data_IF_294595512762
#
_entry.id   IF_294595512762
#
_cell.length_a   1.000
_cell.length_b   1.000
_cell.length_c   1.000
_cell.angle_alpha   90.00
_cell.angle_beta   90.00
_cell.angle_gamma   90.00
#
_symmetry.space_group_name_H-M   'P 1'
#
loop_
_entity.id
_entity.type
_entity.pdbx_description
1 polymer ?
#
# COMPACT_ATOMS: atom_id res chain seq x y z
N UNK A 1 36.02 -27.79 63.76
CA UNK A 1 35.61 -26.49 64.18
C UNK A 1 35.32 -25.68 62.39
N UNK A 2 34.06 -26.14 61.74
CA UNK A 2 33.02 -26.02 62.72
C UNK A 2 32.11 -24.80 62.54
N UNK A 3 31.12 -23.83 61.31
CA UNK A 3 30.50 -24.30 60.64
C UNK A 3 30.31 -23.42 60.07
N UNK A 4 29.69 -23.24 58.32
CA UNK A 4 28.33 -23.37 58.27
C UNK A 4 28.28 -23.59 56.61
N UNK A 5 28.06 -25.07 56.30
CA UNK A 5 27.78 -24.81 55.31
C UNK A 5 25.89 -24.81 55.36
N UNK A 6 25.41 -24.19 55.33
CA UNK A 6 23.83 -24.25 55.20
C UNK A 6 23.66 -24.97 53.93
N UNK A 7 23.55 -26.34 54.25
CA UNK A 7 22.40 -26.65 53.39
C UNK A 7 21.44 -26.58 52.85
N UNK A 8 21.10 -25.82 52.05
CA UNK A 8 19.55 -25.67 51.93
C UNK A 8 18.70 -26.79 51.50
N UNK A 9 17.95 -27.05 52.67
CA UNK A 9 17.09 -28.44 52.82
C UNK A 9 15.99 -27.76 51.48
N UNK A 10 16.23 -29.24 51.00
CA UNK A 10 15.53 -29.37 49.24
C UNK A 10 13.86 -29.78 49.69
N UNK A 11 13.59 -29.08 50.50
CA UNK A 11 11.98 -29.20 50.94
C UNK A 11 11.22 -28.41 49.49
N UNK A 12 11.16 -28.71 48.39
CA UNK A 12 9.77 -28.73 47.72
C UNK A 12 9.00 -27.25 48.09
N UNK A 13 9.88 -26.45 47.58
CA UNK A 13 9.37 -24.81 47.17
C UNK A 13 9.31 -25.16 45.53
N UNK A 14 7.98 -25.48 44.50
CA UNK A 14 7.84 -25.25 43.26
C UNK A 14 8.40 -24.11 42.91
N UNK A 15 9.61 -23.94 42.46
CA UNK A 15 9.27 -22.52 42.52
C UNK A 15 9.25 -22.58 40.54
N UNK A 16 7.78 -21.78 40.62
CA UNK A 16 6.93 -22.00 39.45
C UNK A 16 8.49 -21.32 38.38
N UNK A 17 7.95 -21.42 37.19
CA UNK A 17 8.72 -20.73 36.09
C UNK A 17 8.84 -18.94 35.87
N UNK A 18 7.10 -18.78 36.06
CA UNK A 18 6.90 -17.08 36.39
C UNK A 18 8.25 -16.49 37.25
N UNK A 19 8.17 -17.18 38.72
CA UNK A 19 8.88 -16.64 39.89
C UNK A 19 10.66 -16.54 39.49
N UNK A 20 10.67 -18.00 38.89
CA UNK A 20 12.64 -17.87 38.52
C UNK A 20 12.45 -16.61 37.18
N UNK A 21 11.95 -16.51 36.08
CA UNK A 21 11.93 -15.27 35.16
C UNK A 21 11.93 -14.27 35.84
N UNK A 22 11.03 -13.62 36.62
CA UNK A 22 11.04 -12.33 37.63
C UNK A 22 12.21 -12.38 38.07
N UNK A 23 12.86 -13.05 39.02
CA UNK A 23 13.99 -13.08 39.67
C UNK A 23 15.16 -12.63 38.89
N UNK A 24 15.37 -13.81 37.72
CA UNK A 24 16.29 -13.33 36.79
C UNK A 24 16.55 -12.14 36.06
N UNK A 25 14.66 -11.43 36.00
CA UNK A 25 14.52 -10.07 35.15
C UNK A 25 15.41 -9.05 36.14
N UNK A 26 14.64 -9.27 37.60
CA UNK A 26 15.05 -8.14 38.28
C UNK A 26 16.71 -8.51 38.82
N UNK A 27 17.61 -9.25 38.37
CA UNK A 27 19.29 -9.92 38.42
C UNK A 27 19.97 -9.64 37.17
N UNK A 28 19.60 -8.69 36.59
CA UNK A 28 20.74 -8.71 35.34
C UNK A 28 22.24 -9.16 35.26
N UNK A 29 22.77 -8.82 36.63
CA UNK A 29 24.01 -9.35 37.09
C UNK A 29 24.41 -10.64 37.63
N UNK A 30 22.98 -11.80 37.61
CA UNK A 30 23.32 -13.34 38.34
C UNK A 30 24.11 -13.79 37.80
N UNK A 31 24.53 -13.03 36.42
CA UNK A 31 25.25 -14.28 35.44
C UNK A 31 26.38 -13.93 35.41
N UNK A 32 27.12 -12.81 35.56
CA UNK A 32 28.35 -11.81 35.63
C UNK A 32 28.66 -12.55 37.63
N UNK A 33 27.86 -12.69 38.20
CA UNK A 33 28.65 -13.16 39.62
C UNK A 33 28.69 -14.69 39.40
N UNK A 34 28.23 -15.12 38.85
CA UNK A 34 28.12 -17.08 38.85
C UNK A 34 28.78 -17.50 37.34
N UNK A 35 29.79 -17.27 36.64
CA UNK A 35 30.47 -17.28 35.61
C UNK A 35 30.28 -18.36 35.18
N UNK A 36 30.67 -19.44 36.45
CA UNK A 36 31.08 -20.66 36.39
C UNK A 36 29.86 -21.42 35.50
N UNK A 37 28.61 -20.90 36.32
CA UNK A 37 27.41 -21.51 35.85
C UNK A 37 27.22 -21.46 34.71
N UNK A 38 27.38 -19.94 34.18
CA UNK A 38 27.22 -19.92 32.64
C UNK A 38 27.72 -20.22 31.70
N UNK A 39 29.26 -20.83 31.84
CA UNK A 39 30.59 -21.93 31.17
C UNK A 39 29.79 -23.17 30.97
N UNK A 40 29.03 -23.87 32.30
CA UNK A 40 28.32 -25.12 32.21
C UNK A 40 26.95 -25.07 31.83
N UNK A 41 26.22 -24.35 31.48
CA UNK A 41 24.89 -24.05 30.95
C UNK A 41 24.37 -24.93 29.92
N UNK A 42 23.79 -25.26 29.56
CA UNK A 42 24.03 -26.54 28.56
C UNK A 42 22.00 -26.64 28.35
N UNK A 43 22.14 -25.91 27.61
CA UNK A 43 20.29 -25.70 26.78
C UNK A 43 20.41 -27.14 25.72
N UNK A 44 19.45 -28.03 25.99
CA UNK A 44 19.09 -28.74 25.19
C UNK A 44 18.43 -28.45 24.34
N UNK A 45 19.05 -28.38 23.12
CA UNK A 45 18.25 -28.24 21.79
C UNK A 45 17.51 -29.91 21.21
N UNK A 46 16.59 -29.76 21.07
CA UNK A 46 16.14 -31.52 20.41
C UNK A 46 16.32 -31.52 18.84
N UNK A 47 17.20 -30.71 18.30
CA UNK A 47 17.68 -30.90 16.92
C UNK A 47 19.33 -31.58 16.92
N UNK A 48 19.46 -30.71 17.52
CA UNK A 48 21.32 -29.78 17.55
C UNK A 48 22.25 -30.31 18.85
N UNK A 49 21.59 -31.27 19.94
CA UNK A 49 22.20 -31.69 21.01
C UNK A 49 22.16 -30.63 22.30
N UNK A 50 23.41 -30.56 22.93
CA UNK A 50 23.60 -29.90 24.47
C UNK A 50 24.32 -28.33 23.49
N UNK A 51 23.61 -27.29 23.76
CA UNK A 51 24.47 -25.87 23.21
C UNK A 51 24.50 -25.23 24.21
N UNK A 52 25.63 -24.14 24.15
CA UNK A 52 25.77 -23.27 25.44
C UNK A 52 24.98 -21.79 25.20
N UNK A 53 24.98 -20.88 26.40
CA UNK A 53 23.90 -20.19 26.48
C UNK A 53 24.30 -19.31 25.53
N UNK A 54 25.59 -18.90 25.48
CA UNK A 54 26.56 -18.07 24.56
C UNK A 54 26.52 -18.16 23.07
N UNK A 55 26.27 -19.52 22.60
CA UNK A 55 26.33 -19.77 21.32
C UNK A 55 24.78 -19.76 20.58
N UNK A 56 23.81 -19.77 21.87
CA UNK A 56 22.16 -19.60 21.48
C UNK A 56 22.27 -18.07 20.91
N UNK A 57 22.58 -17.21 22.02
CA UNK A 57 22.63 -15.86 21.86
C UNK A 57 22.86 -15.52 21.21
N UNK A 58 24.03 -15.72 20.39
CA UNK A 58 25.10 -15.75 19.32
C UNK A 58 23.72 -15.97 17.99
N UNK A 59 23.52 -17.10 18.09
CA UNK A 59 22.42 -17.54 17.06
C UNK A 59 21.27 -16.40 17.25
N UNK A 60 20.67 -15.99 17.91
CA UNK A 60 19.55 -15.30 18.25
C UNK A 60 19.53 -13.61 17.30
N UNK A 61 20.88 -13.69 18.16
CA UNK A 61 21.43 -12.19 17.33
C UNK A 61 21.62 -12.31 15.72
N UNK A 62 22.07 -13.24 15.22
CA UNK A 62 22.24 -13.48 13.60
C UNK A 62 20.69 -13.51 12.82
N UNK A 63 19.77 -14.46 13.33
CA UNK A 63 18.49 -14.10 13.35
C UNK A 63 18.01 -12.83 13.07
N UNK A 64 17.88 -12.12 14.57
CA UNK A 64 17.83 -10.66 13.87
C UNK A 64 18.29 -9.93 13.37
N UNK A 65 19.64 -10.09 13.13
CA UNK A 65 20.57 -9.59 11.90
C UNK A 65 19.91 -9.48 10.33
N UNK A 66 19.49 -10.73 10.51
CA UNK A 66 19.20 -11.28 9.00
C UNK A 66 17.61 -10.69 9.02
N UNK A 67 16.73 -10.75 10.47
CA UNK A 67 15.58 -10.31 9.84
C UNK A 67 15.16 -8.94 9.50
N UNK A 68 16.55 -8.07 10.13
CA UNK A 68 16.27 -6.44 10.06
C UNK A 68 17.20 -5.94 8.68
N UNK A 69 17.75 -7.23 7.98
CA UNK A 69 18.64 -6.89 6.61
C UNK A 69 17.31 -7.34 5.49
N UNK A 70 16.42 -8.14 5.99
CA UNK A 70 15.43 -8.74 4.88
C UNK A 70 14.40 -7.42 4.93
N UNK A 71 13.88 -6.64 5.98
CA UNK A 71 13.29 -5.43 6.28
C UNK A 71 13.74 -4.46 5.49
N UNK A 72 14.65 -4.12 5.78
CA UNK A 72 15.35 -2.56 4.93
C UNK A 72 15.17 -3.35 3.59
N UNK A 73 15.64 -4.38 3.07
CA UNK A 73 15.48 -4.32 1.98
C UNK A 73 14.33 -4.70 1.13
N UNK A 74 13.38 -4.60 2.62
CA UNK A 74 11.88 -4.63 1.80
C UNK A 74 11.52 -3.16 1.54
N UNK A 75 11.91 -2.18 2.63
CA UNK A 75 11.63 -0.57 2.55
C UNK A 75 12.26 -0.05 1.58
N UNK A 76 13.44 -0.67 1.02
CA UNK A 76 14.31 0.04 -0.44
C UNK A 76 13.49 -0.66 -1.42
N UNK A 77 12.69 -1.55 -1.74
CA UNK A 77 12.06 -1.88 -3.09
C UNK A 77 10.90 -0.88 -2.99
N UNK A 78 10.24 -1.25 -1.58
CA UNK A 78 9.07 0.19 -1.56
C UNK A 78 9.08 1.52 -1.96
N UNK A 79 10.72 1.96 -1.23
CA UNK A 79 11.33 2.96 -1.86
C UNK A 79 11.72 3.61 -3.53
N UNK A 80 12.17 2.56 -4.02
CA UNK A 80 11.99 2.64 -4.94
C UNK A 80 11.36 2.68 -5.99
N UNK A 81 10.54 1.61 -5.84
CA UNK A 81 8.82 1.79 -6.80
C UNK A 81 8.09 3.16 -6.65
N UNK A 82 7.93 3.36 -5.08
CA UNK A 82 7.50 5.35 -5.18
C UNK A 82 8.28 5.61 -5.71
N UNK A 83 9.86 5.80 -5.94
CA UNK A 83 10.26 6.77 -6.82
C UNK A 83 9.92 6.67 -8.52
N UNK A 84 9.94 5.70 -9.35
CA UNK A 84 9.52 5.56 -10.35
C UNK A 84 8.13 5.72 -10.41
N UNK A 85 7.07 5.49 -9.82
CA UNK A 85 6.19 6.30 -9.76
C UNK A 85 6.07 7.65 -9.94
N UNK A 86 6.65 8.62 -8.84
CA UNK A 86 7.02 9.70 -8.95
C UNK A 86 7.57 10.58 -10.47
N UNK A 87 8.33 9.41 -10.70
CA UNK A 87 8.90 9.90 -11.61
C UNK A 87 7.92 9.97 -13.18
N UNK A 88 7.32 9.16 -13.45
CA UNK A 88 5.89 8.60 -14.09
C UNK A 88 4.76 9.32 -13.92
N UNK A 89 4.94 9.69 -12.92
CA UNK A 89 3.70 10.86 -12.99
C UNK A 89 3.83 12.55 -13.16
N UNK A 90 5.63 12.84 -12.97
CA UNK A 90 6.50 14.13 -13.52
C UNK A 90 6.31 14.03 -15.08
N UNK A 91 6.46 12.92 -15.49
CA UNK A 91 6.59 13.00 -16.99
C UNK A 91 4.80 12.98 -17.95
N UNK A 92 4.04 12.27 -16.92
CA UNK A 92 2.70 12.25 -17.45
C UNK A 92 2.10 14.03 -17.45
N UNK A 93 2.43 14.32 -16.35
CA UNK A 93 1.92 15.96 -15.65
C UNK A 93 2.55 16.56 -17.07
N UNK A 94 4.18 16.74 -17.35
CA UNK A 94 4.65 17.52 -18.60
C UNK A 94 3.31 17.25 -19.80
N UNK A 95 3.40 16.29 -19.96
CA UNK A 95 2.86 15.81 -21.60
C UNK A 95 1.63 16.39 -21.59
N UNK A 96 0.91 16.32 -20.10
CA UNK A 96 -0.81 16.98 -20.19
C UNK A 96 -0.64 18.20 -20.60
N UNK A 97 0.34 18.95 -19.33
CA UNK A 97 0.57 20.62 -20.17
C UNK A 97 0.63 20.81 -21.43
N UNK A 98 1.60 20.01 -22.25
CA UNK A 98 1.56 20.13 -23.71
C UNK A 98 0.35 19.89 -24.75
N UNK A 99 -0.43 19.54 -24.12
CA UNK A 99 -1.94 18.90 -25.14
C UNK A 99 -2.62 20.08 -24.85
N UNK A 100 -2.88 20.64 -26.71
CA UNK A 100 -3.35 21.56 -27.22
C UNK A 100 -5.42 21.14 -27.56
N UNK A 101 -5.19 19.97 -27.43
CA UNK A 101 -6.52 20.03 -27.37
C UNK A 101 -7.60 18.81 -26.34
N UNK A 102 -8.78 18.57 -26.34
CA UNK A 102 -9.43 17.68 -25.50
C UNK A 102 -9.42 16.24 -25.78
N UNK A 103 -9.21 16.18 -27.19
CA UNK A 103 -9.32 14.47 -27.59
C UNK A 103 -7.51 14.52 -26.99
N UNK A 104 -6.52 15.13 -27.21
CA UNK A 104 -5.04 14.80 -27.46
C UNK A 104 -4.82 14.53 -25.94
N UNK A 105 -6.12 15.27 -25.00
CA UNK A 105 -5.30 15.07 -23.38
C UNK A 105 -5.99 13.73 -23.26
N UNK A 106 -7.56 13.33 -23.17
CA UNK A 106 -7.82 11.92 -23.36
C UNK A 106 -7.13 11.23 -24.09
N UNK A 107 -6.43 11.21 -25.31
CA UNK A 107 -5.66 9.94 -26.04
C UNK A 107 -4.44 10.09 -24.93
N UNK A 108 -4.09 11.05 -24.87
CA UNK A 108 -2.69 11.20 -24.00
C UNK A 108 -2.90 10.10 -22.32
N UNK A 109 -3.86 10.53 -21.77
CA UNK A 109 -4.11 9.85 -20.48
C UNK A 109 -4.40 8.80 -20.80
N UNK A 110 -5.33 8.45 -21.89
CA UNK A 110 -5.64 6.69 -22.11
C UNK A 110 -3.89 6.02 -22.33
N UNK A 111 -3.16 6.13 -23.11
CA UNK A 111 -1.98 5.86 -23.22
C UNK A 111 -0.80 5.54 -22.32
N UNK A 112 -0.74 7.07 -21.63
CA UNK A 112 -0.13 6.61 -20.57
C UNK A 112 -0.70 5.61 -19.07
N UNK A 113 -2.35 5.68 -19.01
CA UNK A 113 -3.01 4.51 -18.38
C UNK A 113 -2.52 3.11 -18.68
N UNK A 114 -2.61 3.00 -20.45
CA UNK A 114 -2.54 1.60 -20.48
C UNK A 114 -1.39 1.11 -20.49
N UNK A 115 -0.16 2.22 -21.13
CA UNK A 115 1.14 1.72 -21.42
C UNK A 115 2.37 2.19 -20.60
N UNK A 116 2.03 2.80 -19.91
CA UNK A 116 3.28 3.69 -18.87
C UNK A 116 2.26 2.44 -17.38
N UNK A 117 1.37 2.88 -16.97
CA UNK A 117 0.79 2.14 -15.72
C UNK A 117 0.40 0.80 -15.97
N UNK A 118 0.13 0.15 -17.22
CA UNK A 118 0.17 -1.18 -17.38
C UNK A 118 -1.13 -1.68 -16.71
N UNK A 119 -2.31 -0.55 -17.20
CA UNK A 119 -3.61 -0.57 -16.33
C UNK A 119 -4.40 -1.10 -17.73
N UNK A 120 -5.71 -1.79 -17.47
CA UNK A 120 -6.35 -2.76 -18.10
C UNK A 120 -7.30 -1.94 -18.86
N UNK A 121 -8.30 -0.80 -18.12
CA UNK A 121 -9.08 0.15 -19.40
C UNK A 121 -8.85 2.02 -18.82
N UNK A 122 -9.06 2.30 -19.09
CA UNK A 122 -9.39 4.22 -18.99
C UNK A 122 -10.72 4.82 -19.44
N UNK A 123 -11.40 4.92 -18.49
CA UNK A 123 -12.73 5.62 -19.01
C UNK A 123 -13.21 6.99 -18.38
N UNK A 124 -13.46 7.91 -19.40
CA UNK A 124 -13.89 9.61 -18.16
C UNK A 124 -15.45 9.24 -18.47
N UNK A 125 -16.16 9.53 -17.43
CA UNK A 125 -17.50 10.27 -17.84
C UNK A 125 -17.75 11.65 -17.68
N UNK A 126 -18.21 12.12 -18.05
CA UNK A 126 -18.57 14.00 -18.03
C UNK A 126 -20.07 14.49 -17.75
N UNK A 127 -20.90 15.32 -17.21
CA UNK A 127 -21.94 15.11 -17.44
C UNK A 127 -22.46 15.92 -18.69
N UNK A 128 -23.65 15.25 -19.13
CA UNK A 128 -23.88 15.81 -20.38
C UNK A 128 -24.18 17.30 -20.94
N UNK A 129 -24.43 17.73 -19.99
CA UNK A 129 -24.39 19.66 -20.22
C UNK A 129 -22.89 20.35 -20.47
N UNK A 130 -21.75 19.40 -20.43
CA UNK A 130 -20.29 19.48 -20.27
C UNK A 130 -19.75 18.79 -21.82
N UNK A 131 -20.80 17.95 -22.28
CA UNK A 131 -19.93 17.21 -23.32
C UNK A 131 -20.56 18.11 -24.72
N UNK A 132 -19.19 18.45 -25.09
CA UNK A 132 -19.36 19.00 -26.50
C UNK A 132 -19.10 17.66 -27.90
N UNK A 133 -20.04 18.01 -28.86
CA UNK A 133 -19.58 16.67 -30.45
C UNK A 133 -18.08 16.23 -30.24
N UNK A 134 -17.01 17.35 -30.24
CA UNK A 134 -15.87 16.82 -30.05
C UNK A 134 -15.42 15.98 -29.21
N UNK A 135 -15.45 15.89 -28.38
CA UNK A 135 -15.50 15.07 -27.16
C UNK A 135 -15.82 13.69 -26.69
N UNK A 136 -17.18 14.07 -27.13
CA UNK A 136 -18.43 12.76 -27.23
C UNK A 136 -18.30 11.83 -27.94
N UNK A 137 -17.54 12.25 -28.74
CA UNK A 137 -17.28 10.62 -30.30
C UNK A 137 -15.92 9.78 -29.69
N UNK A 138 -15.13 10.31 -28.38
CA UNK A 138 -13.80 9.54 -28.12
C UNK A 138 -14.10 8.26 -27.64
N UNK A 139 -12.85 6.99 -27.53
CA UNK A 139 -13.25 6.24 -27.49
C UNK A 139 -12.81 6.33 -25.61
N UNK A 140 -12.38 7.06 -24.87
CA UNK A 140 -12.24 7.02 -23.37
C UNK A 140 -13.51 7.33 -23.19
N UNK A 141 -14.52 8.42 -23.33
CA UNK A 141 -15.50 8.58 -23.12
C UNK A 141 -16.39 7.63 -23.18
N UNK A 142 -17.12 7.28 -21.71
CA UNK A 142 -18.38 6.30 -21.74
C UNK A 142 -19.65 6.80 -22.22
N UNK A 143 -20.30 5.89 -23.14
CA UNK A 143 -21.70 7.14 -23.66
C UNK A 143 -22.34 6.60 -22.83
N UNK A 144 -22.91 5.88 -21.96
CA UNK A 144 -23.77 5.31 -20.88
C UNK A 144 -23.76 6.72 -20.20
N UNK A 145 -25.35 6.83 -19.49
CA UNK A 145 -25.42 7.42 -18.51
C UNK A 145 -24.72 6.92 -16.66
N UNK A 146 -23.75 7.51 -16.21
CA UNK A 146 -23.12 6.85 -15.44
C UNK A 146 -23.69 7.87 -14.02
N UNK A 147 -24.19 8.91 -13.82
CA UNK A 147 -25.07 9.80 -13.02
C UNK A 147 -25.40 8.52 -11.61
N UNK A 148 -25.76 7.85 -11.88
CA UNK A 148 -26.00 7.30 -10.63
C UNK A 148 -24.94 6.19 -9.92
N UNK A 149 -23.83 6.33 -11.06
CA UNK A 149 -22.69 5.36 -10.05
C UNK A 149 -21.92 6.53 -9.30
N UNK A 150 -21.45 7.72 -9.86
CA UNK A 150 -21.10 9.24 -9.49
C UNK A 150 -21.95 8.95 -8.21
N UNK A 151 -23.20 9.20 -8.47
CA UNK A 151 -24.19 9.67 -7.04
C UNK A 151 -23.91 8.20 -5.71
N UNK A 152 -23.91 7.46 -6.17
CA UNK A 152 -23.61 5.94 -5.04
C UNK A 152 -22.30 6.05 -4.44
N UNK A 153 -21.38 6.19 -5.39
CA UNK A 153 -19.50 6.06 -5.08
C UNK A 153 -19.17 7.11 -4.61
N UNK A 154 -19.26 8.47 -5.35
CA UNK A 154 -18.53 9.69 -5.17
C UNK A 154 -19.03 10.83 -4.81
N UNK A 155 -20.36 10.64 -4.27
CA UNK A 155 -20.95 11.60 -3.37
C UNK A 155 -20.54 11.93 -2.40
N UNK A 156 -20.04 11.59 -1.40
CA UNK A 156 -19.22 11.86 -0.49
C UNK A 156 -17.93 11.49 -0.47
N UNK A 157 -17.40 11.20 -0.99
CA UNK A 157 -16.00 11.05 -0.95
C UNK A 157 -15.22 11.20 -2.78
N UNK A 158 -13.97 11.78 -2.70
CA UNK A 158 -13.07 12.48 -4.01
C UNK A 158 -13.03 10.63 -4.69
N UNK A 159 -12.46 9.43 -3.96
CA UNK A 159 -12.45 8.30 -4.65
C UNK A 159 -12.96 7.16 -4.37
N UNK A 160 -13.11 5.91 -5.14
CA UNK A 160 -13.64 4.89 -4.69
C UNK A 160 -12.38 3.69 -5.26
N UNK A 161 -12.05 3.10 -4.23
CA UNK A 161 -11.13 1.98 -4.62
C UNK A 161 -11.74 0.56 -4.04
N UNK A 162 -11.74 -0.31 -4.97
CA UNK A 162 -12.13 -1.45 -5.09
C UNK A 162 -12.63 -2.32 -6.38
N UNK A 163 -13.51 -3.29 -6.39
CA UNK A 163 -14.21 -3.95 -6.99
C UNK A 163 -15.83 -3.42 -7.49
N UNK A 164 -16.48 -2.94 -8.51
CA UNK A 164 -17.42 -2.91 -9.16
C UNK A 164 -18.50 -3.74 -9.80
N UNK A 165 -19.79 -3.72 -9.49
CA UNK A 165 -20.46 -4.82 -9.66
C UNK A 165 -20.85 -4.75 -11.41
N UNK A 166 -21.11 -5.71 -11.95
CA UNK A 166 -20.75 -6.25 -13.33
C UNK A 166 -21.56 -4.89 -13.93
N UNK A 167 -23.08 -4.46 -13.61
CA UNK A 167 -24.20 -3.70 -13.88
C UNK A 167 -23.00 -2.42 -14.31
N UNK A 168 -22.14 -1.78 -13.12
CA UNK A 168 -21.37 -0.81 -12.82
C UNK A 168 -20.37 -0.78 -14.12
N UNK A 169 -19.71 -1.86 -14.20
CA UNK A 169 -18.45 -2.12 -15.18
C UNK A 169 -19.00 -2.08 -16.61
N UNK A 170 -20.57 -2.37 -17.08
CA UNK A 170 -20.61 -2.77 -18.38
C UNK A 170 -21.24 -1.38 -18.67
N UNK A 171 -21.78 -0.74 -17.54
CA UNK A 171 -22.21 0.93 -17.85
C UNK A 171 -20.71 1.68 -17.98
N UNK A 172 -19.59 1.84 -17.68
CA UNK A 172 -18.15 2.38 -17.41
C UNK A 172 -17.56 2.17 -18.59
N UNK A 173 -17.38 0.65 -18.57
CA UNK A 173 -16.05 -0.27 -19.65
C UNK A 173 -16.97 -0.39 -21.03
N UNK A 174 -18.56 -0.50 -21.10
CA UNK A 174 -18.94 -1.32 -21.90
C UNK A 174 -18.13 -2.91 -22.25
N UNK A 175 -17.87 -3.34 -21.18
CA UNK A 175 -17.30 -4.51 -20.94
C UNK A 175 -17.29 -4.99 -19.34
N UNK A 176 -16.81 -6.21 -18.86
CA UNK A 176 -16.74 -6.84 -17.96
C UNK A 176 -15.35 -6.66 -17.52
N UNK A 177 -14.88 -6.47 -16.80
CA UNK A 177 -13.15 -5.94 -15.81
C UNK A 177 -12.92 -6.92 -14.80
N UNK A 178 -12.50 -7.62 -14.80
CA UNK A 178 -12.14 -8.66 -13.88
C UNK A 178 -10.76 -7.74 -12.85
N UNK A 179 -10.47 -7.86 -11.96
CA UNK A 179 -9.26 -7.42 -10.89
C UNK A 179 -10.22 -6.29 -10.18
N UNK A 180 -9.59 -5.29 -9.86
CA UNK A 180 -9.79 -3.45 -8.91
C UNK A 180 -9.88 -2.83 -9.68
N UNK A 181 -10.72 -1.31 -9.13
CA UNK A 181 -11.01 -0.26 -9.94
C UNK A 181 -11.21 0.77 -9.27
N UNK A 182 -10.44 1.94 -9.64
CA UNK A 182 -10.30 3.22 -8.53
C UNK A 182 -11.37 4.24 -9.96
N UNK A 183 -12.27 5.05 -9.14
CA UNK A 183 -13.06 6.06 -9.40
C UNK A 183 -12.50 7.74 -9.00
N UNK A 184 -12.44 8.50 -10.08
CA UNK A 184 -11.96 9.59 -9.13
C UNK A 184 -13.01 10.91 -9.43
N UNK A 185 -13.12 11.20 -8.62
CA UNK A 185 -14.25 12.44 -9.28
C UNK A 185 -13.54 13.65 -9.55
N UNK A 186 -14.23 14.46 -10.69
CA UNK A 186 -13.57 15.48 -11.39
C UNK A 186 -14.12 16.68 -10.99
N UNK A 187 -13.57 17.60 -10.11
CA UNK A 187 -14.06 18.76 -10.03
C UNK A 187 -12.98 19.61 -10.15
N UNK A 188 -13.69 21.33 -10.45
CA UNK A 188 -12.79 22.49 -10.58
C UNK A 188 -13.97 23.36 -10.54
N UNK A 189 -13.19 24.47 -9.33
CA UNK A 189 -13.62 25.69 -9.58
C UNK A 189 -15.16 25.03 -9.02
N UNK A 190 -15.27 24.42 -8.21
CA UNK A 190 -16.82 23.79 -7.30
C UNK A 190 -17.70 23.59 -8.54
N UNK A 191 -17.86 22.78 -9.76
CA UNK A 191 -18.11 22.89 -10.65
C UNK A 191 -17.61 21.15 -10.72
N UNK A 192 -18.54 20.51 -10.91
CA UNK A 192 -18.80 18.77 -10.68
C UNK A 192 -18.46 18.20 -12.41
N UNK A 193 -17.43 18.09 -12.93
CA UNK A 193 -17.25 17.89 -14.10
C UNK A 193 -17.92 16.06 -14.89
N UNK A 194 -17.71 15.50 -13.63
CA UNK A 194 -18.02 14.36 -13.80
C UNK A 194 -16.85 13.20 -12.96
N UNK A 195 -16.37 11.99 -13.49
CA UNK A 195 -15.54 11.19 -12.80
C UNK A 195 -14.31 10.61 -14.19
N UNK A 196 -13.06 9.81 -13.75
CA UNK A 196 -12.47 8.77 -14.29
C UNK A 196 -12.37 7.30 -13.88
N UNK A 197 -12.64 6.80 -14.53
CA UNK A 197 -12.93 5.18 -14.43
C UNK A 197 -11.13 4.21 -14.75
N UNK A 198 -10.39 3.73 -13.79
CA UNK A 198 -9.35 3.16 -13.96
C UNK A 198 -9.73 1.62 -13.67
N UNK A 199 -9.20 0.56 -14.77
CA UNK A 199 -9.57 -0.75 -13.85
C UNK A 199 -8.11 -1.13 -14.29
N UNK A 200 -7.67 -2.01 -13.31
CA UNK A 200 -6.74 -3.03 -13.04
C UNK A 200 -6.80 -4.45 -13.11
N UNK A 201 -6.02 -5.52 -13.67
CA UNK A 201 -6.72 -7.34 -13.78
C UNK A 201 -6.51 -7.53 -12.38
N UNK A 202 -5.42 -7.11 -11.82
CA UNK A 202 -4.80 -7.08 -10.35
C UNK A 202 -5.74 -6.81 -9.00
N UNK A 203 -6.64 -7.67 -8.41
CA UNK A 203 -7.62 -7.40 -7.54
C UNK A 203 -6.95 -6.93 -6.38
N UNK A 204 -5.65 -7.01 -5.79
CA UNK A 204 -5.00 -5.92 -4.76
C UNK A 204 -4.21 -4.76 -5.47
N UNK A 205 -4.46 -4.30 -6.40
CA UNK A 205 -3.98 -3.21 -6.82
C UNK A 205 -4.59 -1.69 -6.80
N UNK A 206 -5.49 -1.55 -6.44
CA UNK A 206 -6.42 -0.58 -6.24
C UNK A 206 -7.06 -0.76 -4.68
N UNK A 207 -6.28 -0.97 -3.68
CA UNK A 207 -6.50 -1.30 -2.47
C UNK A 207 -7.06 0.11 -1.50
N UNK A 208 -8.50 -0.33 -0.75
CA UNK A 208 -8.68 1.22 0.12
C UNK A 208 -7.57 1.94 0.86
N UNK A 209 -6.46 1.08 0.99
CA UNK A 209 -5.53 1.86 2.05
C UNK A 209 -4.36 2.38 1.46
N UNK A 210 -4.19 2.44 -0.13
CA UNK A 210 -3.28 3.19 -0.82
C UNK A 210 -3.61 4.60 -0.61
N UNK A 211 -2.08 5.42 -0.42
CA UNK A 211 -1.88 6.51 -0.28
C UNK A 211 -2.53 7.74 -1.83
N UNK A 212 -3.35 8.20 -1.62
CA UNK A 212 -4.11 9.13 -2.64
C UNK A 212 -3.48 10.54 -3.00
N UNK A 213 -1.82 10.62 -1.89
CA UNK A 213 -1.49 11.68 -2.24
C UNK A 213 -0.94 12.43 -4.28
N UNK A 214 -0.44 11.23 -5.00
CA UNK A 214 -0.06 11.23 -6.27
C UNK A 214 -1.24 11.11 -7.11
N UNK A 215 -2.41 10.44 -6.69
CA UNK A 215 -3.52 10.59 -7.13
C UNK A 215 -4.58 11.74 -7.31
N UNK A 216 -4.49 12.51 -5.86
CA UNK A 216 -5.07 14.02 -5.49
C UNK A 216 -4.56 14.98 -6.53
N UNK A 217 -2.76 15.02 -6.43
CA UNK A 217 -2.17 15.98 -7.33
C UNK A 217 -2.71 15.59 -8.92
N UNK A 218 -2.56 14.23 -9.65
CA UNK A 218 -3.28 13.98 -11.04
C UNK A 218 -5.35 14.16 -11.14
N UNK A 219 -5.68 14.23 -10.19
CA UNK A 219 -7.18 14.47 -9.70
C UNK A 219 -7.18 16.11 -10.45
N UNK A 220 -5.92 16.93 -9.28
CA UNK A 220 -6.70 18.41 -9.48
C UNK A 220 -6.34 18.71 -11.20
N UNK A 221 -4.85 18.32 -11.62
CA UNK A 221 -4.16 18.83 -13.05
C UNK A 221 -5.43 18.22 -13.92
N UNK A 222 -5.65 17.00 -13.76
CA UNK A 222 -6.76 16.39 -14.52
C UNK A 222 -7.79 17.17 -14.79
N UNK A 223 -8.70 17.52 -14.04
CA UNK A 223 -9.83 17.94 -13.57
C UNK A 223 -9.25 19.44 -14.18
N UNK A 224 -8.70 20.46 -14.07
CA UNK A 224 -8.27 22.25 -14.76
C UNK A 224 -8.05 21.76 -15.79
N UNK A 225 -7.51 20.93 -16.48
CA UNK A 225 -7.16 21.07 -18.22
C UNK A 225 -8.62 20.02 -18.70
N UNK A 226 -9.04 19.56 -18.42
CA UNK A 226 -10.34 18.74 -18.76
C UNK A 226 -11.49 20.54 -19.22
N UNK A 227 -11.35 21.10 -17.73
CA UNK A 227 -12.23 22.02 -17.79
C UNK A 227 -12.10 23.56 -18.41
N UNK A 228 -10.63 23.73 -18.72
CA UNK A 228 -9.66 24.62 -20.07
C UNK A 228 -10.14 24.37 -20.67
N UNK A 229 -10.20 22.97 -21.25
CA UNK A 229 -10.21 22.81 -23.01
C UNK A 229 -11.87 22.33 -23.04
N UNK A 230 -12.63 22.21 -22.31
CA UNK A 230 -13.95 22.61 -22.22
C UNK A 230 -14.94 23.88 -22.36
N UNK A 231 -14.28 25.02 -21.88
CA UNK A 231 -14.09 26.35 -21.80
C UNK A 231 -13.41 27.29 -22.56
N UNK A 232 -13.01 26.12 -23.55
CA UNK A 232 -12.09 27.06 -24.47
C UNK A 232 -13.23 27.37 -26.10
N UNK A 233 -13.79 28.56 -25.78
CA UNK A 233 -14.85 29.22 -26.70
C UNK A 233 -14.61 29.88 -27.03
#
# INVERSE_FOLDING_TARGET
MNEIQESINRDEIPLEDEVIVTFLQDNPEFFQRNEALVANLRLADKQRGTVSLVERQQQQLRLKVQSLEDEITQLISVANHNEELFTLYSDLYLRLIDCQSAQELLDCLHQTTTELLSLSAFKVWLKPDLLNEAVSSHKSISENDCAGVMQNRLSNEDYYFGRLQGTEQELIFAQQCSGSVVLVKLEHDDVELGFLAISSQDAHHFDPRMDTLLLSQFKRLTAKLISQQLKVK
#
